data_IF_283899840226
#
_entry.id   IF_283899840226
#
_cell.length_a   1.000
_cell.length_b   1.000
_cell.length_c   1.000
_cell.angle_alpha   90.00
_cell.angle_beta   90.00
_cell.angle_gamma   90.00
#
_symmetry.space_group_name_H-M   'P 1'
#
loop_
_entity.id
_entity.type
_entity.pdbx_description
1 polymer ?
#
# COMPACT_ATOMS: atom_id res chain seq x y z
N UNK A 1 19.24 2.43 -15.29
CA UNK A 1 18.96 3.30 -14.05
C UNK A 1 17.99 3.94 -13.49
N UNK A 2 16.95 4.58 -14.62
CA UNK A 2 15.57 5.07 -14.50
C UNK A 2 14.33 4.04 -14.35
N UNK A 3 14.70 2.50 -15.03
CA UNK A 3 13.74 1.39 -14.75
C UNK A 3 13.86 1.00 -13.22
N UNK A 4 15.04 0.98 -12.75
CA UNK A 4 15.47 0.35 -11.20
C UNK A 4 14.33 1.36 -10.25
N UNK A 5 15.15 3.01 -10.73
CA UNK A 5 14.44 3.75 -9.36
C UNK A 5 12.82 3.59 -9.47
N UNK A 6 12.45 3.38 -11.04
CA UNK A 6 10.64 3.57 -10.65
C UNK A 6 10.99 2.20 -10.20
N UNK A 7 11.17 0.89 -10.36
CA UNK A 7 10.40 -0.29 -9.57
C UNK A 7 10.58 -0.28 -8.23
N UNK A 8 12.43 0.22 -7.87
CA UNK A 8 12.13 0.51 -6.27
C UNK A 8 11.36 1.68 -5.46
N UNK A 9 10.71 2.44 -6.33
CA UNK A 9 9.86 4.17 -5.96
C UNK A 9 8.69 2.78 -5.32
N UNK A 10 8.20 2.78 -6.38
CA UNK A 10 6.67 1.84 -6.69
C UNK A 10 7.22 0.79 -5.39
N UNK A 11 8.24 -0.13 -5.40
CA UNK A 11 7.44 -0.86 -4.23
C UNK A 11 8.05 -0.54 -2.98
N UNK A 12 8.68 0.44 -2.79
CA UNK A 12 8.80 1.22 -1.47
C UNK A 12 7.07 1.78 -1.31
N UNK A 13 6.64 2.45 -2.24
CA UNK A 13 5.41 3.27 -1.98
C UNK A 13 4.13 2.37 -1.11
N UNK A 14 4.51 0.75 -2.04
CA UNK A 14 3.39 -0.45 -1.70
C UNK A 14 4.00 -0.48 -0.05
N UNK A 15 4.95 -0.67 0.33
CA UNK A 15 5.00 -1.35 1.33
C UNK A 15 4.77 -1.73 2.50
N UNK A 16 4.59 -0.27 2.84
CA UNK A 16 3.26 -0.30 4.10
C UNK A 16 1.95 -1.23 3.44
N UNK A 17 1.28 -1.07 2.71
CA UNK A 17 -0.12 -1.95 2.33
C UNK A 17 0.48 -3.78 2.39
N UNK A 18 1.56 -4.02 1.16
CA UNK A 18 2.33 -5.08 1.22
C UNK A 18 2.45 -5.38 2.87
N UNK A 19 2.63 -4.99 3.92
CA UNK A 19 3.35 -5.58 5.14
C UNK A 19 1.93 -5.45 6.24
N UNK A 20 0.97 -4.58 5.35
CA UNK A 20 -0.44 -5.11 6.26
C UNK A 20 -1.08 -6.02 5.83
N UNK A 21 -0.63 -6.38 4.57
CA UNK A 21 -1.45 -7.44 3.74
C UNK A 21 -1.02 -8.62 4.53
N UNK A 22 0.06 -8.62 4.39
CA UNK A 22 0.92 -10.31 5.67
C UNK A 22 0.22 -10.03 6.65
N UNK A 23 -0.06 -8.79 7.47
CA UNK A 23 -0.21 -8.69 9.36
C UNK A 23 -1.77 -9.48 9.07
N UNK A 24 -2.55 -8.81 8.19
CA UNK A 24 -4.19 -9.29 8.35
C UNK A 24 -4.36 -10.52 7.91
N UNK A 25 -3.20 -11.44 7.34
CA UNK A 25 -4.04 -13.09 6.92
C UNK A 25 -3.02 -13.43 8.33
N UNK A 26 -2.18 -13.16 8.92
CA UNK A 26 -1.38 -13.32 10.23
C UNK A 26 -2.36 -13.24 11.02
N UNK A 27 -3.07 -12.46 11.27
CA UNK A 27 -4.17 -11.80 12.03
C UNK A 27 -5.29 -12.93 12.39
N UNK A 28 -6.19 -12.85 11.01
CA UNK A 28 -6.62 -13.96 10.34
C UNK A 28 -6.82 -14.79 10.98
N UNK A 29 -5.26 -15.25 10.56
CA UNK A 29 -5.39 -17.18 10.39
C UNK A 29 -4.89 -17.39 12.17
N UNK A 30 -4.71 -16.75 12.92
CA UNK A 30 -4.78 -16.88 14.62
C UNK A 30 -5.71 -16.66 14.86
N UNK A 31 -6.87 -15.92 14.58
CA UNK A 31 -7.96 -15.71 15.30
C UNK A 31 -8.94 -16.28 14.63
N UNK A 32 -8.77 -17.14 13.48
CA UNK A 32 -9.78 -18.69 13.18
C UNK A 32 -9.09 -19.82 13.50
N UNK A 33 -7.72 -19.96 14.44
CA UNK A 33 -7.07 -21.09 14.55
C UNK A 33 -6.71 -21.99 13.50
N UNK A 34 -6.16 -20.71 12.50
CA UNK A 34 -5.77 -21.72 11.04
C UNK A 34 -4.07 -21.46 10.97
N UNK A 35 -3.75 -23.21 10.44
CA UNK A 35 -2.22 -22.89 10.42
C UNK A 35 -1.99 -22.04 9.43
N UNK A 36 -0.69 -21.10 9.53
CA UNK A 36 -0.20 -19.80 8.55
C UNK A 36 0.39 -20.61 7.52
N UNK A 37 -0.20 -20.72 6.25
CA UNK A 37 0.80 -20.85 5.15
C UNK A 37 1.33 -19.43 4.86
N UNK A 38 2.92 -19.83 4.10
CA UNK A 38 3.27 -18.80 4.08
C UNK A 38 3.12 -18.37 2.04
N UNK A 39 2.40 -18.91 1.58
CA UNK A 39 1.88 -18.82 0.39
C UNK A 39 0.58 -17.86 0.94
N UNK A 40 -0.33 -18.19 2.07
CA UNK A 40 -1.49 -17.54 2.43
C UNK A 40 -1.00 -15.96 2.82
N UNK A 41 0.58 -15.68 3.06
CA UNK A 41 1.02 -14.74 3.63
C UNK A 41 1.25 -13.59 2.75
N UNK A 42 1.73 -14.21 1.60
CA UNK A 42 2.29 -13.93 0.14
C UNK A 42 0.51 -13.51 -0.52
N UNK A 43 -0.41 -14.04 -0.55
CA UNK A 43 -1.49 -14.04 -1.23
C UNK A 43 -1.69 -12.52 -0.50
N UNK A 44 -1.84 -12.45 0.63
CA UNK A 44 -2.15 -11.39 1.68
C UNK A 44 -1.92 -10.44 1.17
N UNK A 45 -0.17 -10.30 1.07
CA UNK A 45 0.85 -8.69 0.76
C UNK A 45 0.10 -8.59 -0.88
N UNK A 46 -0.30 -9.15 -1.77
CA UNK A 46 -0.96 -9.23 -3.31
C UNK A 46 -2.11 -8.60 -3.25
N UNK A 47 -3.16 -8.80 -2.37
CA UNK A 47 -4.28 -8.47 -1.88
C UNK A 47 -4.33 -7.05 -1.16
N UNK A 48 -3.61 -6.62 -0.95
CA UNK A 48 -3.73 -5.32 -0.43
C UNK A 48 -3.29 -4.29 -0.91
N UNK A 49 -2.75 -4.57 -2.20
CA UNK A 49 -1.68 -3.82 -3.10
C UNK A 49 -2.59 -3.69 -4.27
N UNK A 50 -3.45 -4.89 -4.32
CA UNK A 50 -4.47 -4.93 -5.70
C UNK A 50 -5.57 -3.76 -6.28
N UNK A 51 -5.71 -3.21 -5.38
CA UNK A 51 -6.21 -1.66 -5.89
C UNK A 51 -5.39 -0.69 -7.31
N UNK A 52 -4.44 -0.72 -6.70
CA UNK A 52 -2.86 -0.38 -7.71
C UNK A 52 -2.62 -1.77 -9.05
N UNK A 53 -3.10 -2.01 -8.79
CA UNK A 53 -2.71 -3.17 -10.27
C UNK A 53 -2.61 -2.33 -11.76
N UNK A 54 -3.91 -1.06 -11.84
CA UNK A 54 -3.48 -0.14 -13.07
C UNK A 54 -2.36 0.23 -12.96
N UNK A 55 -1.72 0.81 -12.31
CA UNK A 55 -0.60 1.73 -12.09
C UNK A 55 0.53 0.23 -13.09
N UNK A 56 0.43 -0.82 -12.97
CA UNK A 56 1.15 -1.56 -13.59
C UNK A 56 1.12 -1.85 -15.32
N UNK A 57 -0.64 -1.54 -15.63
CA UNK A 57 -0.82 -1.52 -16.65
C UNK A 57 -0.12 -0.30 -17.37
N UNK A 58 -0.34 1.00 -16.28
CA UNK A 58 0.02 2.21 -17.18
C UNK A 58 1.45 2.03 -17.80
N UNK A 59 2.50 1.18 -16.80
CA UNK A 59 3.86 1.17 -16.49
C UNK A 59 3.95 0.30 -17.78
N UNK A 60 3.62 -0.54 -18.18
CA UNK A 60 3.74 -1.13 -19.36
C UNK A 60 3.07 -0.93 -20.54
N UNK A 61 2.27 -0.36 -20.56
CA UNK A 61 1.26 0.43 -22.16
C UNK A 61 2.32 1.92 -22.24
N UNK A 62 3.06 2.54 -21.34
CA UNK A 62 3.63 4.09 -21.70
C UNK A 62 4.79 4.14 -20.85
N UNK A 63 5.58 3.38 -20.19
CA UNK A 63 6.68 3.52 -19.33
C UNK A 63 6.48 4.23 -18.43
N UNK A 64 5.37 4.92 -18.45
CA UNK A 64 4.86 6.22 -17.20
C UNK A 64 3.82 5.75 -16.71
N UNK A 65 3.59 6.09 -15.35
CA UNK A 65 2.38 6.44 -14.53
C UNK A 65 1.59 7.44 -15.37
N UNK A 66 0.05 7.75 -15.50
CA UNK A 66 -0.01 9.12 -16.61
C UNK A 66 -1.77 9.28 -16.03
N UNK A 67 -2.36 10.50 -15.67
CA UNK A 67 -3.47 10.27 -15.41
C UNK A 67 -3.61 10.22 -13.64
N UNK A 68 -4.42 11.01 -13.00
CA UNK A 68 -4.88 10.38 -11.90
C UNK A 68 -5.45 8.78 -11.68
N UNK A 69 -4.78 7.65 -11.87
CA UNK A 69 -5.46 6.45 -11.08
C UNK A 69 -6.32 6.37 -10.18
N UNK A 70 -6.37 6.75 -8.94
CA UNK A 70 -7.59 7.16 -8.29
C UNK A 70 -8.98 7.04 -8.65
N UNK A 71 -8.65 8.19 -9.96
CA UNK A 71 -10.14 8.34 -10.40
C UNK A 71 -10.63 6.72 -11.69
N UNK A 72 -10.26 5.60 -11.43
CA UNK A 72 -10.43 4.57 -12.40
C UNK A 72 -10.74 3.54 -11.37
N UNK A 73 -11.79 2.65 -11.73
CA UNK A 73 -12.51 1.77 -11.13
C UNK A 73 -11.63 1.01 -10.05
N UNK A 74 -10.89 0.87 -10.15
CA UNK A 74 -10.09 0.12 -9.18
C UNK A 74 -10.05 0.98 -7.45
N UNK A 75 -10.44 2.00 -7.51
CA UNK A 75 -10.36 2.86 -6.33
C UNK A 75 -11.49 3.69 -6.28
N UNK A 76 -12.32 2.40 -6.22
CA UNK A 76 -14.01 2.33 -6.08
C UNK A 76 -14.43 1.84 -4.89
N UNK A 77 -14.32 1.49 -4.05
CA UNK A 77 -14.52 1.22 -2.59
C UNK A 77 -16.17 0.46 -2.04
N UNK A 78 -16.59 1.12 -2.99
CA UNK A 78 -18.26 1.03 -2.75
C UNK A 78 -18.80 0.10 -3.68
N UNK A 79 -17.88 -0.31 -4.32
CA UNK A 79 -17.80 -1.26 -5.67
C UNK A 79 -16.99 -2.33 -5.73
N UNK A 80 -15.84 -1.91 -5.32
CA UNK A 80 -14.28 -3.02 -5.23
C UNK A 80 -14.50 -3.95 -4.04
N UNK A 81 -14.74 -2.79 -3.05
CA UNK A 81 -14.87 -4.44 -1.71
C UNK A 81 -15.93 -5.20 -1.71
N UNK A 82 -17.24 -4.91 -2.23
CA UNK A 82 -18.05 -6.21 -2.33
C UNK A 82 -17.46 -7.06 -3.25
N UNK A 83 -16.71 -6.75 -4.46
CA UNK A 83 -16.69 -7.48 -5.31
C UNK A 83 -15.07 -8.73 -4.81
N UNK A 84 -14.07 -8.55 -4.26
CA UNK A 84 -13.11 -8.91 -3.62
C UNK A 84 -13.59 -9.28 -2.84
N UNK A 85 -14.83 -9.26 -1.75
CA UNK A 85 -15.44 -10.24 -0.32
C UNK A 85 -16.32 -11.20 -1.23
N UNK A 86 -16.73 -11.02 -2.15
CA UNK A 86 -17.23 -11.89 -2.62
C UNK A 86 -16.05 -13.35 -3.49
N UNK A 87 -15.56 -12.99 -4.10
CA UNK A 87 -14.71 -13.42 -4.85
C UNK A 87 -13.74 -14.11 -3.86
N UNK A 88 -13.37 -13.58 -3.09
CA UNK A 88 -12.76 -13.98 -1.72
C UNK A 88 -13.38 -15.50 -1.15
N UNK A 89 -14.69 -15.20 -0.79
CA UNK A 89 -15.69 -15.89 0.25
C UNK A 89 -16.13 -17.31 -1.14
N UNK A 90 -16.20 -16.48 -2.58
CA UNK A 90 -16.62 -17.69 -3.50
C UNK A 90 -15.39 -19.40 -3.77
N UNK A 91 -13.93 -17.94 -3.71
CA UNK A 91 -12.84 -19.13 -3.69
C UNK A 91 -12.17 -19.69 -2.38
N UNK A 92 -12.36 -19.36 -1.56
CA UNK A 92 -11.96 -19.77 0.06
C UNK A 92 -12.77 -19.77 1.32
N UNK A 93 -13.79 -19.34 0.99
CA UNK A 93 -14.91 -19.33 1.89
C UNK A 93 -15.05 -17.73 2.61
N UNK A 94 -15.65 -17.64 4.04
CA UNK A 94 -15.56 -16.51 4.87
C UNK A 94 -14.42 -16.46 5.11
N UNK A 95 -13.44 -17.19 5.53
CA UNK A 95 -11.85 -16.99 5.83
C UNK A 95 -11.33 -15.61 4.60
N UNK A 96 -11.41 -15.98 3.17
CA UNK A 96 -11.07 -15.21 2.41
C UNK A 96 -11.68 -14.07 1.62
N UNK A 97 -12.90 -13.80 1.99
CA UNK A 97 -14.04 -13.08 1.98
C UNK A 97 -13.46 -11.61 2.96
N UNK A 98 -13.15 -12.34 3.85
CA UNK A 98 -12.77 -11.27 5.46
C UNK A 98 -12.01 -10.30 5.17
N UNK A 99 -10.73 -11.56 4.74
CA UNK A 99 -8.86 -11.57 4.59
C UNK A 99 -9.10 -10.43 3.20
N UNK A 100 -9.45 -10.75 2.04
CA UNK A 100 -9.88 -9.87 0.79
C UNK A 100 -9.90 -8.74 1.09
N UNK A 101 -11.38 -8.70 1.55
CA UNK A 101 -12.35 -7.29 2.04
C UNK A 101 -11.51 -6.35 3.05
N UNK A 102 -10.91 -7.06 3.41
CA UNK A 102 -9.67 -6.09 4.88
C UNK A 102 -8.76 -5.62 4.20
N UNK A 103 -7.81 -6.25 3.58
CA UNK A 103 -6.54 -6.26 2.87
C UNK A 103 -6.93 -4.73 2.06
N UNK A 104 -7.98 -4.96 0.81
CA UNK A 104 -8.48 -3.78 0.19
C UNK A 104 -9.02 -2.24 0.43
N UNK A 105 -9.72 -2.62 1.81
CA UNK A 105 -10.15 -1.65 2.75
C UNK A 105 -8.96 -0.76 3.66
N UNK A 106 -8.37 -1.20 3.99
CA UNK A 106 -6.98 -1.03 4.53
C UNK A 106 -6.15 0.02 3.64
N UNK A 107 -6.04 -0.75 2.64
CA UNK A 107 -5.44 0.14 1.07
C UNK A 107 -5.95 1.31 0.85
N UNK A 108 -7.17 1.35 0.91
CA UNK A 108 -8.70 2.85 0.53
C UNK A 108 -8.30 3.83 1.98
N UNK A 109 -8.11 2.77 3.22
CA UNK A 109 -7.73 3.97 4.35
C UNK A 109 -6.25 4.41 4.10
N UNK A 110 -5.40 4.02 3.75
CA UNK A 110 -4.29 4.22 3.43
C UNK A 110 -4.14 5.61 2.13
N UNK A 111 -4.46 5.44 0.99
CA UNK A 111 -5.33 6.44 0.30
C UNK A 111 -6.10 7.58 0.28
N UNK A 112 -6.95 7.51 1.49
CA UNK A 112 -7.37 8.83 1.96
C UNK A 112 -7.05 9.33 2.69
N UNK A 113 -6.66 10.39 2.07
CA UNK A 113 -6.07 12.13 2.48
C UNK A 113 -5.87 12.10 3.76
N UNK A 114 -4.83 12.31 4.28
CA UNK A 114 -4.58 12.83 5.79
C UNK A 114 -3.83 11.03 6.43
N UNK A 115 -3.90 10.53 5.88
CA UNK A 115 -3.03 8.88 5.96
C UNK A 115 -2.17 8.45 5.14
N UNK A 116 -2.07 9.23 4.30
CA UNK A 116 -0.69 8.76 3.30
C UNK A 116 -1.31 9.57 1.71
N UNK A 117 -2.27 9.10 1.02
CA UNK A 117 -2.76 8.99 0.28
C UNK A 117 -3.41 10.36 -0.59
N UNK A 118 -3.62 10.32 -1.72
CA UNK A 118 -4.17 11.87 -2.28
C UNK A 118 -5.65 12.07 -2.44
N UNK A 119 -6.87 10.66 -1.75
CA UNK A 119 -8.03 10.93 -1.66
C UNK A 119 -8.41 10.19 -2.18
N UNK A 120 -9.97 9.41 -1.62
CA UNK A 120 -10.89 8.62 -1.78
C UNK A 120 -12.04 8.78 -2.24
N UNK A 121 -13.04 8.59 -3.44
CA UNK A 121 -14.44 8.38 -3.88
C UNK A 121 -14.94 7.17 -3.23
N UNK A 122 -14.93 7.57 -1.54
CA UNK A 122 -15.53 6.05 -0.80
C UNK A 122 -16.88 5.68 -1.31
N UNK A 123 -18.17 6.79 -1.82
CA UNK A 123 -19.06 6.64 -2.33
C UNK A 123 -19.63 6.36 -3.13
N UNK A 124 -18.63 6.56 -4.23
CA UNK A 124 -18.86 6.67 -5.56
C UNK A 124 -19.90 5.13 -5.98
N UNK A 125 -20.78 5.12 -6.24
CA UNK A 125 -21.08 6.25 -7.81
C UNK A 125 -21.92 7.27 -7.26
N UNK A 126 -22.75 6.78 -5.72
CA UNK A 126 -23.47 7.73 -5.21
C UNK A 126 -22.87 9.45 -5.37
N UNK A 127 -21.92 9.56 -4.80
CA UNK A 127 -20.55 10.34 -4.50
C UNK A 127 -19.53 10.31 -5.69
N UNK A 128 -18.87 11.68 -6.36
CA UNK A 128 -17.70 11.62 -6.74
C UNK A 128 -16.93 12.50 -5.46
N UNK A 129 -17.23 12.78 -4.75
CA UNK A 129 -16.30 13.70 -3.82
C UNK A 129 -15.21 12.93 -2.99
N UNK A 130 -14.28 13.26 -3.07
CA UNK A 130 -13.15 12.75 -2.52
C UNK A 130 -12.68 13.00 -1.23
N UNK A 131 -12.57 11.99 -0.34
CA UNK A 131 -12.78 12.12 1.29
C UNK A 131 -11.71 12.04 1.83
N UNK A 132 -11.54 13.16 2.89
CA UNK A 132 -10.50 12.89 3.61
C UNK A 132 -10.34 13.70 5.11
N UNK A 133 -9.53 13.04 6.24
CA UNK A 133 -9.74 13.82 7.46
C UNK A 133 -9.76 15.14 7.44
N UNK A 134 -9.94 16.07 6.47
CA UNK A 134 -10.71 17.20 6.45
C UNK A 134 -12.13 17.42 6.05
N UNK A 135 -12.65 16.69 5.65
CA UNK A 135 -13.57 16.91 4.82
C UNK A 135 -13.27 16.14 3.22
N UNK A 136 -14.56 16.64 2.55
CA UNK A 136 -15.01 16.13 1.34
C UNK A 136 -14.47 17.31 0.36
N UNK A 137 -13.58 16.64 -0.78
CA UNK A 137 -13.22 17.83 -1.55
C UNK A 137 -14.02 17.30 -2.78
N UNK A 138 -14.08 18.30 -4.20
CA UNK A 138 -13.82 18.46 -5.25
C UNK A 138 -12.83 17.14 -6.16
N UNK A 139 -13.03 16.09 -6.96
CA UNK A 139 -11.89 15.51 -7.87
C UNK A 139 -10.53 16.52 -8.04
N UNK A 140 -10.82 17.52 -8.89
CA UNK A 140 -10.33 18.32 -9.15
C UNK A 140 -8.96 19.39 -8.36
N UNK A 141 -9.96 19.32 -7.37
CA UNK A 141 -9.09 19.66 -5.98
C UNK A 141 -8.36 19.07 -5.30
N UNK A 142 -8.42 17.55 -5.32
CA UNK A 142 -7.44 16.42 -4.67
C UNK A 142 -5.95 16.68 -5.33
N UNK A 143 -4.94 16.02 -3.80
CA UNK A 143 -3.82 15.80 -4.15
C UNK A 143 -3.07 15.07 -5.37
N UNK A 144 -3.60 14.24 -6.09
CA UNK A 144 -3.51 13.65 -7.27
C UNK A 144 -4.18 14.10 -8.68
N UNK A 145 -5.31 14.56 -8.52
CA UNK A 145 -5.65 15.72 -9.54
C UNK A 145 -3.84 17.13 -9.73
N UNK A 146 -3.69 17.66 -8.43
CA UNK A 146 -3.02 19.01 -8.47
C UNK A 146 -1.16 18.48 -8.80
N UNK A 147 -1.30 16.59 -8.73
CA UNK A 147 0.06 15.89 -9.21
C UNK A 147 -0.21 15.33 -10.69
N UNK A 148 -0.75 15.47 -11.03
CA UNK A 148 -1.45 15.01 -12.84
C UNK A 148 0.19 15.38 -13.17
N UNK A 149 0.83 14.28 -13.65
CA UNK A 149 1.79 14.21 -14.74
C UNK A 149 3.69 14.63 -13.88
N UNK A 150 3.06 14.76 -12.84
CA UNK A 150 4.25 14.61 -11.70
C UNK A 150 4.46 13.21 -11.08
N UNK A 151 4.16 12.48 -11.38
CA UNK A 151 4.24 11.40 -10.52
C UNK A 151 5.92 10.52 -10.31
N UNK A 152 6.79 11.05 -11.25
CA UNK A 152 8.25 10.51 -10.80
C UNK A 152 9.38 11.76 -9.89
N UNK A 153 8.63 12.91 -10.08
CA UNK A 153 9.20 14.31 -9.17
C UNK A 153 8.55 13.46 -8.04
N UNK A 154 6.63 13.03 -7.42
CA UNK A 154 6.81 12.72 -6.32
C UNK A 154 7.29 11.18 -5.72
N UNK A 155 7.61 10.25 -6.23
CA UNK A 155 8.51 9.04 -6.06
C UNK A 155 9.83 9.81 -5.71
N UNK A 156 10.24 10.91 -6.25
CA UNK A 156 12.00 10.97 -6.27
C UNK A 156 11.90 11.67 -4.61
N UNK A 157 10.75 12.88 -4.43
CA UNK A 157 10.19 13.64 -3.32
C UNK A 157 9.77 12.80 -2.22
N UNK A 158 9.13 12.42 -2.40
CA UNK A 158 8.28 11.62 -1.33
C UNK A 158 8.63 10.21 -1.10
N UNK A 159 8.99 9.50 -2.18
CA UNK A 159 9.58 8.19 -1.51
C UNK A 159 10.76 7.61 -1.41
N UNK A 160 11.88 7.93 -2.70
CA UNK A 160 12.71 7.75 -2.81
C UNK A 160 13.83 9.05 -1.51
N UNK A 161 13.42 9.98 -1.52
CA UNK A 161 13.63 11.30 -0.71
C UNK A 161 13.48 10.69 0.56
N UNK A 162 14.31 11.49 1.90
CA UNK A 162 14.43 11.28 3.17
C UNK A 162 13.07 12.23 3.88
N UNK A 163 12.06 12.03 3.04
CA UNK A 163 10.42 12.36 3.70
C UNK A 163 9.93 12.00 4.94
N UNK A 164 9.23 12.82 5.94
CA UNK A 164 8.75 12.36 7.05
C UNK A 164 8.40 11.42 7.04
N UNK A 165 7.30 11.31 5.93
CA UNK A 165 5.94 10.03 5.43
C UNK A 165 6.99 8.73 5.73
N UNK A 166 7.88 9.02 4.43
CA UNK A 166 8.54 7.82 4.16
C UNK A 166 8.96 6.79 5.07
N UNK A 167 9.41 7.62 6.18
CA UNK A 167 10.38 7.23 7.42
C UNK A 167 9.28 6.64 8.22
N UNK A 168 8.31 6.78 8.33
CA UNK A 168 6.93 6.74 9.02
C UNK A 168 6.20 5.55 8.59
N UNK A 169 5.78 5.45 7.54
CA UNK A 169 5.25 4.22 6.56
C UNK A 169 6.38 3.38 6.77
N UNK A 170 7.97 3.30 6.85
CA UNK A 170 8.88 2.51 6.38
C UNK A 170 8.78 1.71 7.72
N UNK A 171 8.88 2.59 9.39
CA UNK A 171 8.94 2.38 10.33
C UNK A 171 7.60 1.63 10.94
N UNK A 172 6.41 1.73 10.49
CA UNK A 172 5.23 1.35 10.35
C UNK A 172 5.29 -0.25 10.10
N UNK A 173 5.77 -0.29 8.46
CA UNK A 173 6.01 -1.39 8.20
C UNK A 173 7.08 -2.82 8.51
N UNK A 174 8.43 -1.97 9.00
CA UNK A 174 9.27 -2.54 10.52
C UNK A 174 8.77 -3.24 11.47
N UNK A 175 7.56 -2.78 12.13
CA UNK A 175 7.66 -2.78 13.35
C UNK A 175 6.06 -4.12 12.84
N UNK A 176 5.26 -3.86 11.80
CA UNK A 176 4.60 -4.53 11.43
C UNK A 176 4.73 -6.01 11.38
N UNK A 177 6.08 -5.85 10.21
CA UNK A 177 6.38 -7.26 9.73
C UNK A 177 7.60 -8.02 10.82
N UNK A 178 7.71 -7.22 11.44
CA UNK A 178 8.96 -7.78 12.82
C UNK A 178 7.93 -8.18 13.54
N UNK A 179 6.49 -8.20 14.23
CA UNK A 179 5.65 -8.66 14.83
C UNK A 179 5.25 -9.99 14.29
N UNK A 180 5.04 -9.75 13.17
CA UNK A 180 4.37 -10.90 12.50
C UNK A 180 5.54 -12.23 12.25
N UNK A 181 6.61 -11.63 12.41
CA UNK A 181 7.87 -12.46 11.98
C UNK A 181 8.24 -13.25 13.76
N UNK A 182 7.91 -12.10 14.94
CA UNK A 182 7.98 -12.43 15.97
C UNK A 182 6.63 -13.75 16.51
N UNK A 183 5.51 -13.71 15.96
CA UNK A 183 4.40 -14.80 15.92
C UNK A 183 4.68 -15.89 15.30
N UNK A 184 5.33 -16.42 14.04
CA UNK A 184 5.67 -17.08 13.55
C UNK A 184 6.89 -17.70 14.07
N UNK A 185 8.45 -17.06 14.23
CA UNK A 185 9.55 -17.63 14.92
C UNK A 185 10.28 -17.38 16.08
N UNK A 186 9.33 -16.66 16.46
CA UNK A 186 9.64 -16.30 17.95
C UNK A 186 10.70 -14.64 18.10
N UNK A 187 10.21 -14.31 19.71
CA UNK A 187 11.08 -12.99 19.79
C UNK A 187 12.40 -12.39 19.24
N UNK A 188 12.93 -12.88 19.43
CA UNK A 188 14.58 -13.31 18.71
C UNK A 188 14.75 -12.56 17.33
N UNK A 189 14.12 -13.80 16.40
CA UNK A 189 14.06 -13.72 14.70
C UNK A 189 12.94 -12.29 14.10
N UNK A 190 11.79 -12.33 15.04
CA UNK A 190 11.09 -11.02 14.72
C UNK A 190 11.51 -10.06 15.36
N UNK A 191 12.50 -9.51 16.44
CA UNK A 191 13.72 -8.41 16.60
C UNK A 191 14.26 -8.08 15.31
N UNK A 192 15.00 -9.53 15.28
CA UNK A 192 16.11 -8.99 14.15
C UNK A 192 15.43 -8.47 12.80
N UNK A 193 14.52 -9.03 12.32
CA UNK A 193 14.23 -8.68 11.22
C UNK A 193 13.35 -7.19 11.50
N UNK A 194 12.70 -7.14 12.21
CA UNK A 194 12.21 -5.22 12.12
C UNK A 194 13.20 -4.34 12.49
N UNK A 195 14.73 -4.63 13.12
CA UNK A 195 15.64 -3.90 13.35
C UNK A 195 15.77 -3.85 12.18
N UNK A 196 16.64 -4.92 11.05
CA UNK A 196 17.41 -4.78 9.96
C UNK A 196 16.24 -4.16 8.89
N UNK A 197 15.09 -4.39 8.86
CA UNK A 197 14.63 -3.02 8.20
C UNK A 197 14.24 -1.84 8.53
N UNK A 198 14.30 -1.53 9.77
CA UNK A 198 14.32 -0.31 10.03
C UNK A 198 15.77 0.37 9.65
N UNK A 199 17.25 -0.35 9.68
CA UNK A 199 18.16 0.07 9.27
C UNK A 199 18.26 0.27 8.16
N UNK A 200 17.98 -0.63 7.32
CA UNK A 200 17.64 -0.61 5.50
C UNK A 200 16.62 0.60 5.22
N UNK A 201 15.83 1.14 5.58
CA UNK A 201 15.20 2.79 5.60
C UNK A 201 16.08 3.68 5.51
N UNK A 202 16.63 3.26 7.01
CA UNK A 202 17.52 4.92 6.91
C UNK A 202 19.09 5.15 6.02
N UNK A 203 19.46 3.38 6.02
CA UNK A 203 20.38 3.12 5.00
C UNK A 203 19.96 4.04 3.57
N UNK A 204 18.92 3.75 3.31
CA UNK A 204 18.69 4.15 1.88
C UNK A 204 18.19 5.35 1.86
N UNK A 205 17.38 6.30 3.03
CA UNK A 205 17.60 8.00 2.84
C UNK A 205 18.71 8.29 3.24
N UNK A 206 19.83 7.90 4.06
CA UNK A 206 21.21 8.29 4.12
C UNK A 206 21.92 8.18 2.57
N UNK A 207 21.99 7.33 1.95
CA UNK A 207 22.50 7.04 0.16
C UNK A 207 21.51 7.93 -0.58
N UNK A 208 20.44 8.25 -0.68
CA UNK A 208 19.59 9.53 -1.49
C UNK A 208 19.79 10.73 -1.33
N UNK A 209 20.24 11.23 -0.38
CA UNK A 209 20.70 12.29 -0.03
C UNK A 209 22.16 12.67 -0.39
N UNK A 210 23.31 11.26 -0.60
CA UNK A 210 24.24 11.91 -0.99
C UNK A 210 24.33 11.90 -3.19
N UNK A 211 23.21 11.42 -3.73
CA UNK A 211 22.78 10.83 -5.15
C UNK A 211 22.27 12.74 -5.06
N UNK A 212 22.06 12.97 -4.91
CA UNK A 212 21.39 14.55 -4.57
C UNK A 212 21.90 15.60 -4.90
N UNK A 213 22.63 15.26 -4.41
CA UNK A 213 24.04 16.31 -3.85
C UNK A 213 25.43 16.31 -4.88
N UNK A 214 25.15 15.33 -5.88
CA UNK A 214 26.16 15.06 -7.10
C UNK A 214 26.16 15.51 -7.85
#
# INVERSE_FOLDING_TARGET
MLALKKVVGNGMAAALDLSMGIFIVFLASKVAGREIAVSALVIGAILAVLPDFDVIFMFLGRGKVYGDHHQMWPHRPAIVIPVVVLLGWFLGGVFWGIVGGACVFWHYIHDTRGFGGGGIAWFWPLSKKYYSLKGAEDPKDSLMAQSEGNHESYIEKEVLGPSTRFLIEYALSAVIIGAVAVGLFGLLIGSVVGIAMMLSAITACLLSKKITTS
#
